data_IF_849458624532
#
_entry.id   IF_849458624532
#
_cell.length_a   1.000
_cell.length_b   1.000
_cell.length_c   1.000
_cell.angle_alpha   90.00
_cell.angle_beta   90.00
_cell.angle_gamma   90.00
#
_symmetry.space_group_name_H-M   'P 1'
#
loop_
_entity.id
_entity.type
_entity.pdbx_description
1 polymer ?
#
# COMPACT_ATOMS: atom_id res chain seq x y z
N UNK A 1 18.74 33.24 -12.21
CA UNK A 1 19.27 33.15 -10.38
C UNK A 1 18.28 34.35 -10.11
N UNK A 2 17.73 33.40 -8.85
CA UNK A 2 17.12 34.01 -8.27
C UNK A 2 17.38 34.08 -6.62
N UNK A 3 16.60 34.55 -5.31
CA UNK A 3 16.82 34.07 -4.06
C UNK A 3 15.40 33.59 -3.87
N UNK A 4 15.13 33.28 -2.62
CA UNK A 4 13.80 32.45 -1.92
C UNK A 4 13.05 33.97 -1.66
N UNK A 5 13.44 35.21 -0.87
CA UNK A 5 12.95 36.02 -1.25
C UNK A 5 12.14 36.54 -1.86
N UNK A 6 13.38 36.38 -3.28
CA UNK A 6 12.48 37.51 -4.63
C UNK A 6 11.48 36.73 -5.04
N UNK A 7 11.72 35.04 -5.03
CA UNK A 7 10.73 34.10 -5.60
C UNK A 7 9.48 34.12 -5.15
N UNK A 8 9.25 34.04 -3.80
CA UNK A 8 8.20 34.30 -2.95
C UNK A 8 7.37 35.51 -3.11
N UNK A 9 7.86 36.63 -3.33
CA UNK A 9 7.39 37.73 -3.67
C UNK A 9 6.75 38.41 -4.75
N UNK A 10 7.55 37.27 -6.13
CA UNK A 10 6.85 37.21 -7.03
C UNK A 10 5.80 36.04 -7.26
N UNK A 11 5.93 34.87 -6.57
CA UNK A 11 4.95 34.11 -6.56
C UNK A 11 3.25 35.02 -5.83
N UNK A 12 3.74 35.72 -4.96
CA UNK A 12 2.87 36.52 -4.21
C UNK A 12 2.42 37.71 -5.46
N UNK A 13 2.91 37.99 -5.57
CA UNK A 13 2.37 38.94 -6.82
C UNK A 13 1.29 38.48 -8.48
N UNK A 14 1.65 37.16 -8.56
CA UNK A 14 1.28 37.02 -9.55
C UNK A 14 -0.20 35.75 -9.12
N UNK A 15 -0.48 36.16 -7.75
CA UNK A 15 -1.75 35.95 -7.10
C UNK A 15 -1.51 33.85 -7.01
N UNK A 16 -0.30 33.38 -6.70
CA UNK A 16 0.08 32.04 -6.51
C UNK A 16 -0.78 31.52 -5.15
N UNK A 17 -1.33 30.44 -4.96
CA UNK A 17 -2.42 29.77 -3.97
C UNK A 17 -1.07 29.14 -3.15
N UNK A 18 -0.37 28.32 -3.65
CA UNK A 18 0.69 27.33 -2.89
C UNK A 18 2.10 27.78 -3.42
N UNK A 19 2.86 28.80 -2.60
CA UNK A 19 4.23 28.67 -3.59
C UNK A 19 5.73 27.47 -2.70
N UNK A 20 6.37 27.69 -3.42
CA UNK A 20 7.51 26.82 -3.18
C UNK A 20 8.91 28.01 -3.01
N UNK A 21 9.82 28.01 -2.26
CA UNK A 21 10.97 28.12 -1.82
C UNK A 21 11.52 28.23 -2.61
N UNK A 22 13.34 27.86 -3.03
CA UNK A 22 14.26 27.82 -3.77
C UNK A 22 14.93 26.51 -3.25
N UNK A 23 14.45 25.46 -2.97
CA UNK A 23 15.55 24.62 -2.80
C UNK A 23 15.71 23.57 -3.59
N UNK A 24 17.21 22.88 -3.26
CA UNK A 24 18.10 21.87 -3.81
C UNK A 24 17.72 20.41 -3.79
N UNK A 25 16.75 20.23 -5.12
CA UNK A 25 16.52 18.72 -5.11
C UNK A 25 18.09 17.89 -6.04
N UNK A 26 18.74 17.30 -4.48
CA UNK A 26 19.51 16.70 -4.07
C UNK A 26 19.46 15.32 -5.14
N UNK A 27 20.05 15.18 -6.19
CA UNK A 27 20.07 13.39 -7.19
C UNK A 27 20.02 12.37 -5.97
N UNK A 28 19.47 11.58 -7.00
CA UNK A 28 20.11 9.84 -5.93
C UNK A 28 21.51 9.64 -6.18
N UNK A 29 22.07 9.10 -5.54
CA UNK A 29 23.19 8.30 -4.98
C UNK A 29 24.39 9.11 -5.38
N UNK A 30 24.08 10.43 -4.73
CA UNK A 30 25.21 11.52 -4.55
C UNK A 30 26.09 11.05 -3.11
N UNK A 31 27.05 11.53 -3.44
CA UNK A 31 28.24 11.36 -2.23
C UNK A 31 27.58 12.24 -0.73
N UNK A 32 27.68 11.29 0.46
CA UNK A 32 26.85 11.89 1.56
C UNK A 32 26.98 13.42 1.58
N UNK A 33 28.15 13.87 2.26
CA UNK A 33 29.24 15.23 2.12
C UNK A 33 27.93 16.38 0.92
N UNK A 34 27.64 16.15 0.08
CA UNK A 34 27.13 16.42 -0.88
C UNK A 34 25.30 16.69 -0.77
N UNK A 35 25.15 15.60 -0.10
CA UNK A 35 23.60 15.43 0.76
C UNK A 35 23.33 16.60 1.69
N UNK A 36 24.20 16.74 2.80
CA UNK A 36 24.33 17.49 3.63
C UNK A 36 24.71 18.38 3.43
N UNK A 37 25.31 18.78 2.22
CA UNK A 37 25.66 20.86 2.16
C UNK A 37 24.04 20.63 1.02
N UNK A 38 24.09 20.21 0.50
CA UNK A 38 22.52 20.71 -0.18
C UNK A 38 21.45 20.87 0.78
N UNK A 39 21.53 19.90 1.71
CA UNK A 39 20.45 20.44 2.70
C UNK A 39 20.32 21.29 3.14
N UNK A 40 21.93 21.54 3.90
CA UNK A 40 21.61 22.80 4.41
C UNK A 40 21.33 23.96 3.65
N UNK A 41 21.64 23.81 2.60
CA UNK A 41 21.54 24.82 1.64
C UNK A 41 19.67 24.98 1.96
N UNK A 42 18.88 23.75 1.52
CA UNK A 42 17.70 23.95 1.66
C UNK A 42 17.14 24.14 2.98
N UNK A 43 17.74 24.08 4.05
CA UNK A 43 17.11 24.65 5.35
C UNK A 43 17.18 25.88 5.67
N UNK A 44 17.96 26.59 4.83
CA UNK A 44 18.48 28.27 4.97
C UNK A 44 16.79 28.72 4.23
N UNK A 45 16.47 28.16 2.88
CA UNK A 45 15.62 28.58 1.93
C UNK A 45 14.61 28.08 2.44
N UNK A 46 14.16 27.00 3.82
CA UNK A 46 12.88 27.08 4.50
C UNK A 46 13.00 28.25 5.35
N UNK A 47 13.64 28.49 6.16
CA UNK A 47 13.95 29.51 6.90
C UNK A 47 13.61 31.19 6.18
N UNK A 48 14.36 31.12 5.34
CA UNK A 48 14.19 32.94 4.79
C UNK A 48 12.53 32.59 4.14
N UNK A 49 11.74 30.94 3.75
CA UNK A 49 10.46 31.13 3.78
C UNK A 49 9.14 31.62 4.42
N UNK A 50 9.89 31.03 5.72
CA UNK A 50 9.05 31.09 7.23
C UNK A 50 9.27 32.65 7.60
N UNK A 51 10.06 33.72 7.52
CA UNK A 51 10.39 34.83 7.75
C UNK A 51 9.87 35.51 6.68
N UNK A 52 9.52 35.41 5.31
CA UNK A 52 9.06 35.90 4.78
C UNK A 52 7.68 36.40 4.74
N UNK A 53 6.97 37.34 4.34
CA UNK A 53 5.41 37.88 4.77
C UNK A 53 4.71 37.43 2.96
N UNK A 54 4.15 36.17 3.31
CA UNK A 54 3.21 35.47 2.11
C UNK A 54 1.67 35.56 1.78
N UNK A 55 1.32 36.47 3.16
CA UNK A 55 0.32 37.02 3.66
C UNK A 55 -0.97 35.86 3.74
N UNK A 56 -1.53 35.47 2.68
CA UNK A 56 -2.66 34.09 2.65
C UNK A 56 -2.11 33.09 1.83
N UNK A 57 -1.02 33.09 1.22
CA UNK A 57 -0.90 32.28 0.06
C UNK A 57 0.35 31.06 0.71
N UNK A 58 -0.01 29.73 0.75
CA UNK A 58 0.68 28.90 1.09
C UNK A 58 1.67 28.63 0.83
N UNK A 59 2.91 27.92 1.55
CA UNK A 59 4.58 27.84 1.39
C UNK A 59 4.51 26.03 1.67
N UNK A 60 5.18 25.24 0.13
CA UNK A 60 5.38 24.13 0.47
C UNK A 60 7.28 24.30 1.40
N UNK A 61 7.40 22.97 2.43
CA UNK A 61 8.51 23.28 2.88
C UNK A 61 9.45 21.59 2.24
N UNK A 62 9.86 21.57 1.32
CA UNK A 62 10.52 20.62 0.54
C UNK A 62 11.46 19.60 1.39
N UNK A 63 11.49 18.52 1.68
CA UNK A 63 11.68 17.38 1.96
C UNK A 63 12.94 16.68 1.21
N UNK A 64 14.48 17.06 1.74
CA UNK A 64 15.03 16.23 0.57
C UNK A 64 16.27 15.24 1.09
N UNK A 65 17.37 15.09 0.53
CA UNK A 65 17.93 13.91 1.37
C UNK A 65 18.87 13.04 0.50
N UNK A 66 18.36 12.88 -0.84
CA UNK A 66 18.63 11.80 -1.48
C UNK A 66 18.18 10.85 -1.43
N UNK A 67 19.25 9.49 -1.53
CA UNK A 67 18.63 8.37 -1.15
C UNK A 67 19.11 7.56 0.38
N UNK A 68 19.40 8.54 0.98
CA UNK A 68 19.98 8.43 2.23
C UNK A 68 18.60 8.40 3.48
N UNK A 69 17.86 7.55 4.23
CA UNK A 69 16.76 6.80 4.77
C UNK A 69 16.97 8.58 6.14
N UNK A 70 18.21 8.59 6.79
CA UNK A 70 18.69 9.00 8.16
C UNK A 70 18.33 10.69 7.49
N UNK A 71 19.04 10.91 6.69
CA UNK A 71 19.13 12.57 5.78
C UNK A 71 17.77 12.73 6.08
N UNK A 72 16.88 11.56 5.24
CA UNK A 72 15.43 12.19 4.90
C UNK A 72 14.60 12.47 6.23
N UNK A 73 14.38 11.48 7.03
CA UNK A 73 13.88 11.70 8.20
C UNK A 73 14.06 13.01 9.30
N UNK A 74 15.68 13.18 9.03
CA UNK A 74 16.39 14.19 9.88
C UNK A 74 15.57 16.07 8.74
N UNK A 75 15.51 15.73 7.28
CA UNK A 75 15.07 16.77 6.59
C UNK A 75 13.57 17.30 7.15
N UNK A 76 12.35 15.76 7.22
CA UNK A 76 11.09 15.73 7.67
C UNK A 76 10.87 16.48 8.79
N UNK A 77 11.72 16.09 9.62
CA UNK A 77 11.62 16.70 11.16
C UNK A 77 11.89 17.89 11.32
N UNK A 78 13.03 18.57 9.83
CA UNK A 78 12.99 20.18 10.11
C UNK A 78 12.15 20.60 9.68
N UNK A 79 11.45 20.25 8.32
CA UNK A 79 10.35 20.71 7.46
C UNK A 79 9.12 21.26 8.65
N UNK A 80 8.75 19.84 9.37
CA UNK A 80 7.61 19.68 10.10
C UNK A 80 7.65 20.61 11.71
N UNK A 81 8.76 21.01 11.67
CA UNK A 81 9.18 22.14 12.57
C UNK A 81 9.12 23.77 12.07
N UNK A 82 8.75 23.76 10.82
CA UNK A 82 8.45 25.17 10.47
C UNK A 82 6.90 25.54 10.86
N UNK A 83 6.52 26.70 10.53
CA UNK A 83 5.19 27.23 10.32
C UNK A 83 4.55 26.91 8.97
N UNK A 84 5.44 26.20 8.00
CA UNK A 84 5.13 26.18 6.55
C UNK A 84 3.86 25.00 6.50
N UNK A 85 3.36 24.96 5.33
CA UNK A 85 1.71 24.31 4.81
C UNK A 85 1.96 23.24 4.39
N UNK A 86 2.92 22.95 3.42
CA UNK A 86 2.62 21.24 3.12
C UNK A 86 4.08 21.20 2.55
N UNK A 87 4.65 19.71 2.62
CA UNK A 87 5.69 18.99 2.51
C UNK A 87 6.15 18.15 1.39
N UNK A 88 6.83 18.37 0.79
CA UNK A 88 6.75 18.53 -0.71
C UNK A 88 8.40 17.04 -0.72
N UNK A 89 8.24 15.84 -0.41
CA UNK A 89 8.91 15.14 -1.19
C UNK A 89 9.69 15.00 -2.50
N UNK A 90 10.90 15.66 -2.20
CA UNK A 90 11.75 16.12 -3.59
C UNK A 90 12.41 15.18 -4.08
N UNK A 91 13.51 15.09 -5.34
CA UNK A 91 14.49 14.11 -5.81
C UNK A 91 13.98 13.09 -5.88
N UNK A 92 12.86 12.92 -5.72
CA UNK A 92 12.30 11.06 -6.56
C UNK A 92 12.09 10.93 -7.76
N UNK A 93 11.93 12.20 -8.73
CA UNK A 93 11.46 12.18 -10.40
C UNK A 93 12.79 11.24 -10.91
N UNK A 94 13.94 11.16 -10.45
CA UNK A 94 14.93 10.47 -11.37
C UNK A 94 14.74 9.18 -10.82
N UNK A 95 14.41 8.35 -9.76
CA UNK A 95 13.94 6.85 -9.31
C UNK A 95 13.07 6.52 -9.51
N UNK A 96 11.78 7.38 -10.30
CA UNK A 96 10.83 6.76 -10.78
C UNK A 96 10.83 6.91 -12.24
N UNK A 97 11.64 7.93 -13.16
CA UNK A 97 11.85 7.46 -14.45
C UNK A 97 13.00 6.52 -14.56
N UNK A 98 13.82 5.83 -13.28
CA UNK A 98 14.44 4.67 -13.51
C UNK A 98 13.55 3.66 -13.29
N UNK A 99 12.53 3.67 -13.28
CA UNK A 99 12.05 2.66 -12.08
C UNK A 99 12.50 2.16 -11.27
N UNK A 100 13.03 2.50 -10.25
CA UNK A 100 13.38 2.37 -8.56
C UNK A 100 12.30 3.20 -7.65
N UNK A 101 11.08 2.00 -8.00
CA UNK A 101 10.04 2.22 -6.94
C UNK A 101 10.43 2.15 -4.97
N UNK A 102 11.16 1.22 -4.96
CA UNK A 102 12.14 0.20 -4.09
C UNK A 102 12.38 1.72 -3.32
N UNK A 103 13.12 2.57 -4.41
CA UNK A 103 14.61 3.84 -3.46
C UNK A 103 12.71 4.79 -3.14
N UNK A 104 12.25 4.98 -3.69
CA UNK A 104 11.04 5.78 -4.07
C UNK A 104 10.18 5.92 -2.23
N UNK A 105 10.02 4.72 -2.38
CA UNK A 105 9.23 4.22 -1.03
C UNK A 105 10.36 4.47 0.20
N UNK A 106 11.72 4.31 0.22
CA UNK A 106 12.09 3.90 1.35
C UNK A 106 12.58 5.71 1.58
N UNK A 107 12.35 6.45 0.70
CA UNK A 107 12.57 8.04 0.62
C UNK A 107 11.23 8.82 1.10
N UNK A 108 10.43 8.07 0.36
CA UNK A 108 8.73 8.98 1.12
C UNK A 108 8.63 8.11 2.48
N UNK A 109 9.19 7.11 3.10
CA UNK A 109 8.54 6.64 4.33
C UNK A 109 9.54 6.85 5.48
N UNK A 110 10.70 7.17 4.65
CA UNK A 110 11.83 8.23 5.94
C UNK A 110 11.51 9.46 5.90
N UNK A 111 11.13 10.02 4.95
CA UNK A 111 10.54 11.40 5.27
C UNK A 111 9.38 11.83 6.14
N UNK A 112 7.86 10.45 5.62
CA UNK A 112 7.22 10.83 6.71
C UNK A 112 7.13 10.26 8.49
N UNK A 113 8.20 9.26 8.56
CA UNK A 113 8.91 9.20 9.72
C UNK A 113 9.33 10.64 10.38
N UNK A 114 9.63 11.45 9.85
CA UNK A 114 10.10 12.59 10.32
C UNK A 114 8.97 14.17 10.43
N UNK A 115 8.00 13.85 9.92
CA UNK A 115 6.35 14.85 9.57
C UNK A 115 5.41 14.19 10.52
N UNK A 116 4.51 14.67 10.64
CA UNK A 116 3.07 14.92 12.10
C UNK A 116 2.12 14.24 10.62
N UNK A 117 1.34 13.50 11.67
CA UNK A 117 0.76 12.59 10.92
C UNK A 117 -0.59 13.68 10.31
N UNK A 118 -0.59 15.00 10.54
CA UNK A 118 -1.71 16.02 9.98
C UNK A 118 -1.16 16.54 8.72
N UNK A 119 0.43 16.78 8.56
CA UNK A 119 1.02 17.07 7.29
C UNK A 119 0.84 16.64 5.60
N UNK A 120 0.44 17.43 4.83
CA UNK A 120 -0.10 17.23 3.91
C UNK A 120 1.01 16.92 2.87
N UNK A 121 1.54 15.34 2.20
CA UNK A 121 2.89 15.44 1.96
C UNK A 121 2.58 15.25 0.27
N UNK A 122 3.39 16.29 -0.29
CA UNK A 122 3.06 15.99 -1.62
C UNK A 122 3.79 15.33 -2.36
N UNK A 123 3.76 14.63 -3.45
CA UNK A 123 5.28 13.61 -3.91
C UNK A 123 5.41 13.96 -5.11
N UNK A 124 6.67 14.79 -5.73
CA UNK A 124 6.79 15.63 -6.47
C UNK A 124 7.42 14.97 -8.14
N UNK A 125 6.72 15.48 -8.75
CA UNK A 125 6.70 14.93 -10.21
C UNK A 125 6.26 13.67 -10.13
N UNK A 126 5.38 12.95 -9.59
CA UNK A 126 4.81 11.92 -9.36
C UNK A 126 3.20 11.82 -10.16
N UNK A 127 3.62 11.87 -11.50
CA UNK A 127 2.44 12.08 -12.60
C UNK A 127 2.00 10.85 -13.15
N UNK A 128 2.18 9.44 -12.86
CA UNK A 128 2.38 8.27 -13.89
C UNK A 128 1.29 7.30 -13.13
N UNK A 129 -0.43 7.18 -13.15
CA UNK A 129 -1.44 6.45 -12.64
C UNK A 129 -0.67 5.11 -12.13
N UNK A 130 0.14 4.51 -12.96
CA UNK A 130 0.58 3.21 -12.03
C UNK A 130 1.38 3.21 -10.92
N UNK A 131 1.64 3.97 -10.39
CA UNK A 131 2.49 4.75 -9.13
C UNK A 131 1.66 5.08 -8.30
N UNK A 132 0.28 5.77 -8.53
CA UNK A 132 -0.34 6.65 -7.55
C UNK A 132 -1.13 5.70 -6.35
N UNK A 133 -1.36 4.24 -6.50
CA UNK A 133 -2.14 3.73 -5.48
C UNK A 133 -1.05 3.46 -4.44
N UNK A 134 0.00 3.24 -4.72
CA UNK A 134 1.74 2.62 -4.08
C UNK A 134 1.81 3.98 -2.80
N UNK A 135 2.22 5.40 -3.79
CA UNK A 135 2.36 6.47 -3.35
C UNK A 135 1.22 6.95 -2.26
N UNK A 136 -0.27 6.50 -2.51
CA UNK A 136 -1.20 7.09 -1.59
C UNK A 136 -0.66 5.96 -0.46
N UNK A 137 -0.94 4.95 -0.32
CA UNK A 137 -0.51 3.95 0.65
C UNK A 137 0.67 3.97 1.53
N UNK A 138 1.48 5.04 0.75
CA UNK A 138 2.57 5.52 1.99
C UNK A 138 2.13 7.12 2.44
N UNK A 139 0.68 7.36 2.37
CA UNK A 139 1.05 8.39 3.16
C UNK A 139 1.00 9.73 1.87
N UNK A 140 0.90 9.58 0.39
CA UNK A 140 1.34 11.20 -0.14
C UNK A 140 -0.12 11.66 -0.25
N UNK A 141 -0.12 12.69 -0.35
CA UNK A 141 -2.23 13.49 -0.75
C UNK A 141 -2.22 13.75 -2.17
N UNK A 142 -0.69 14.53 -2.29
CA UNK A 142 -0.59 15.72 -3.49
C UNK A 142 -0.10 14.65 -4.44
N UNK A 143 -0.02 14.91 -5.99
CA UNK A 143 0.85 14.81 -6.88
C UNK A 143 0.66 15.84 -7.69
N UNK A 144 1.88 16.40 -8.71
CA UNK A 144 2.05 16.77 -9.71
C UNK A 144 2.71 16.04 -10.78
N UNK A 145 1.81 16.28 -12.25
CA UNK A 145 2.44 15.31 -13.57
C UNK A 145 2.41 16.55 -14.85
N UNK A 146 3.65 16.72 -15.12
CA UNK A 146 3.84 16.98 -16.71
C UNK A 146 3.87 15.97 -17.68
N UNK A 147 3.92 14.43 -17.16
CA UNK A 147 3.88 13.34 -17.70
C UNK A 147 2.93 13.36 -19.04
N UNK A 148 1.51 13.53 -18.25
CA UNK A 148 0.57 13.58 -19.55
C UNK A 148 0.66 14.46 -20.51
N UNK A 149 1.21 15.56 -20.82
CA UNK A 149 1.60 16.52 -21.97
C UNK A 149 2.75 15.98 -22.49
N UNK A 150 3.76 15.77 -22.19
CA UNK A 150 5.32 15.19 -22.54
C UNK A 150 4.66 13.97 -23.44
N UNK A 151 4.22 12.78 -22.65
CA UNK A 151 4.08 11.62 -23.34
C UNK A 151 3.30 11.77 -24.53
N UNK A 152 2.17 12.60 -24.30
CA UNK A 152 1.26 13.08 -25.16
C UNK A 152 2.02 13.23 -26.62
N UNK A 153 2.94 14.00 -26.46
CA UNK A 153 3.80 14.91 -27.64
C UNK A 153 4.68 13.71 -28.76
N UNK A 154 5.18 13.29 -27.31
CA UNK A 154 5.67 11.55 -27.99
C UNK A 154 5.27 10.55 -28.81
N UNK A 155 3.85 10.97 -28.75
CA UNK A 155 2.85 9.92 -29.13
C UNK A 155 2.72 8.80 -28.16
N UNK A 156 3.14 9.02 -26.60
CA UNK A 156 2.60 8.36 -25.82
C UNK A 156 1.44 7.94 -24.96
N UNK A 157 0.74 6.82 -24.31
CA UNK A 157 -0.76 6.57 -24.13
C UNK A 157 -0.45 6.41 -22.86
N UNK A 158 -0.65 7.01 -21.90
CA UNK A 158 -0.48 6.47 -20.75
C UNK A 158 -1.89 5.54 -19.98
N UNK A 159 -1.64 4.54 -19.64
CA UNK A 159 -2.37 3.03 -18.50
C UNK A 159 -2.18 3.00 -17.10
N UNK A 160 -3.17 2.65 -16.59
CA UNK A 160 -2.65 1.81 -14.44
C UNK A 160 -1.62 1.08 -15.33
N UNK A 161 -0.73 0.26 -15.58
CA UNK A 161 -0.30 -0.55 -15.93
C UNK A 161 1.16 -0.06 -16.48
N UNK A 162 1.21 1.07 -17.09
CA UNK A 162 2.58 2.02 -17.79
C UNK A 162 1.87 2.50 -18.76
N UNK A 163 2.92 2.59 -20.03
CA UNK A 163 3.16 3.74 -20.93
C UNK A 163 3.16 2.53 -22.38
N UNK A 164 2.04 2.91 -23.14
CA UNK A 164 1.97 2.28 -24.35
C UNK A 164 2.77 3.55 -25.67
N UNK A 165 2.92 2.99 -26.74
CA UNK A 165 3.66 3.74 -27.94
C UNK A 165 2.02 3.80 -28.85
N UNK A 166 1.00 4.90 -29.32
CA UNK A 166 -0.12 5.30 -29.99
C UNK A 166 -0.29 4.10 -31.72
N UNK A 167 1.59 4.24 -31.78
CA UNK A 167 1.88 3.20 -33.30
C UNK A 167 1.63 1.87 -33.27
N UNK A 168 1.55 1.18 -31.74
CA UNK A 168 1.74 -0.48 -31.50
C UNK A 168 0.35 -0.60 -30.64
N UNK A 169 -0.47 0.13 -30.78
CA UNK A 169 -1.93 -0.03 -30.18
C UNK A 169 -2.77 -0.45 -31.88
N UNK A 170 -3.11 -1.62 -31.44
CA UNK A 170 -4.43 -2.18 -32.00
C UNK A 170 -5.82 -2.24 -31.67
N UNK A 171 -5.86 -1.83 -29.89
CA UNK A 171 -7.32 -1.12 -29.44
C UNK A 171 -6.81 -0.58 -28.56
N UNK A 172 -7.52 1.04 -28.14
CA UNK A 172 -7.53 1.83 -26.79
C UNK A 172 -8.26 1.04 -25.84
N UNK A 173 -7.12 0.57 -24.87
CA UNK A 173 -7.82 -0.18 -23.88
C UNK A 173 -8.47 0.54 -22.53
N UNK A 174 -9.36 1.65 -22.83
CA UNK A 174 -10.06 2.89 -22.36
C UNK A 174 -11.14 3.12 -22.72
N UNK A 175 -12.30 3.68 -21.42
CA UNK A 175 -13.66 3.94 -22.13
C UNK A 175 -13.72 5.59 -21.44
N UNK A 176 -12.08 6.25 -21.88
CA UNK A 176 -12.80 7.72 -21.76
C UNK A 176 -13.34 8.17 -23.16
N UNK A 177 -14.00 9.69 -22.99
CA UNK A 177 -14.57 10.02 -24.19
C UNK A 177 -13.81 10.13 -25.17
N UNK A 178 -12.46 10.16 -25.53
CA UNK A 178 -11.91 10.11 -26.31
C UNK A 178 -11.30 8.56 -26.93
N UNK A 179 -11.22 7.72 -26.48
CA UNK A 179 -11.32 6.12 -26.36
C UNK A 179 -12.87 5.53 -26.70
N UNK A 180 -13.22 6.09 -26.35
CA UNK A 180 -15.18 5.83 -27.25
C UNK A 180 -15.34 6.20 -28.17
N UNK A 181 -15.38 7.51 -28.84
CA UNK A 181 -14.84 7.87 -30.31
C UNK A 181 -14.07 7.96 -31.02
N UNK A 182 -12.51 7.61 -30.70
CA UNK A 182 -11.75 7.05 -32.21
C UNK A 182 -11.05 5.65 -31.84
N UNK A 183 -10.96 4.89 -33.21
CA UNK A 183 -9.58 3.80 -32.40
C UNK A 183 -8.01 4.52 -33.13
N UNK A 184 -7.22 3.57 -32.47
CA UNK A 184 -5.96 3.81 -32.92
C UNK A 184 -5.54 4.36 -34.10
N UNK A 185 -6.19 3.91 -35.15
CA UNK A 185 -5.99 4.42 -36.55
C UNK A 185 -6.61 5.91 -36.76
N UNK A 186 -7.84 5.77 -36.19
CA UNK A 186 -7.98 7.12 -36.23
C UNK A 186 -7.42 8.52 -35.86
N UNK A 187 -6.70 8.14 -34.76
CA UNK A 187 -5.43 8.99 -33.81
C UNK A 187 -5.05 9.11 -34.57
N UNK A 188 -3.68 8.19 -35.25
CA UNK A 188 -2.74 8.34 -36.08
C UNK A 188 -3.27 9.38 -37.31
N UNK A 189 -4.60 9.46 -37.91
CA UNK A 189 -4.91 10.33 -39.04
C UNK A 189 -5.56 11.47 -38.56
N UNK A 190 -5.39 11.91 -36.69
CA UNK A 190 -5.41 13.43 -36.71
C UNK A 190 -4.32 14.41 -37.02
N UNK A 191 -2.93 14.13 -37.71
CA UNK A 191 -1.88 14.53 -37.46
C UNK A 191 -1.92 15.25 -35.99
N UNK A 192 -0.34 15.83 -36.14
CA UNK A 192 0.91 15.38 -35.36
C UNK A 192 0.02 16.56 -33.64
N UNK A 193 -0.50 17.46 -34.28
CA UNK A 193 -1.23 19.09 -33.19
C UNK A 193 -1.96 18.45 -32.51
N UNK A 194 -3.14 17.67 -33.22
CA UNK A 194 -4.39 17.60 -32.71
C UNK A 194 -4.69 15.70 -32.41
N UNK A 195 -3.26 14.86 -32.45
CA UNK A 195 -3.00 13.91 -31.82
C UNK A 195 -2.20 14.10 -30.14
N UNK A 196 -1.28 15.04 -30.54
CA UNK A 196 -1.08 15.01 -29.05
C UNK A 196 -1.96 16.11 -28.26
N UNK A 197 -3.20 16.76 -28.66
CA UNK A 197 -4.11 16.82 -27.74
C UNK A 197 -4.64 16.10 -27.27
N UNK A 198 -5.21 14.91 -28.06
CA UNK A 198 -6.52 13.92 -27.92
C UNK A 198 -5.64 12.58 -26.91
N UNK A 199 -4.61 12.66 -27.11
CA UNK A 199 -3.55 11.86 -26.50
C UNK A 199 -3.71 12.72 -24.52
N UNK A 200 -3.57 13.87 -24.85
CA UNK A 200 -2.75 14.65 -23.42
C UNK A 200 -4.35 14.46 -22.61
N UNK A 201 -5.38 14.83 -23.67
CA UNK A 201 -6.57 14.67 -22.79
C UNK A 201 -7.31 13.29 -21.94
N UNK A 202 -6.85 12.39 -23.18
CA UNK A 202 -6.78 10.75 -22.79
C UNK A 202 -5.55 10.45 -21.65
N UNK A 203 -4.98 11.25 -21.43
CA UNK A 203 -3.71 10.73 -20.14
C UNK A 203 -4.08 11.48 -19.01
N UNK A 204 -4.77 12.63 -19.32
CA UNK A 204 -5.80 12.96 -18.24
C UNK A 204 -6.51 12.35 -17.30
N UNK A 205 -7.36 11.72 -17.97
CA UNK A 205 -8.50 10.81 -17.75
C UNK A 205 -8.25 9.97 -17.10
N UNK A 206 -7.13 9.10 -17.57
CA UNK A 206 -6.98 7.99 -16.82
C UNK A 206 -6.43 8.11 -15.70
N UNK A 207 -4.91 9.38 -15.48
CA UNK A 207 -4.66 9.81 -13.87
C UNK A 207 -5.95 10.13 -13.10
N UNK A 208 -6.80 10.60 -13.41
CA UNK A 208 -7.96 11.34 -12.58
C UNK A 208 -8.78 10.36 -12.49
N UNK A 209 -8.97 9.29 -13.60
CA UNK A 209 -9.98 8.12 -13.18
C UNK A 209 -9.32 7.14 -11.77
N UNK A 210 -8.12 6.94 -12.16
CA UNK A 210 -6.81 6.08 -10.95
C UNK A 210 -7.18 7.05 -9.92
N UNK A 211 -6.92 8.27 -9.50
CA UNK A 211 -7.26 8.79 -8.22
C UNK A 211 -8.43 8.50 -7.93
N UNK A 212 -9.51 8.28 -8.61
CA UNK A 212 -11.04 8.38 -8.07
C UNK A 212 -11.14 7.27 -7.53
N UNK A 213 -10.76 6.01 -8.54
CA UNK A 213 -10.76 4.82 -7.73
C UNK A 213 -9.85 4.71 -6.45
N UNK A 214 -8.58 5.12 -6.36
CA UNK A 214 -7.32 5.27 -4.98
C UNK A 214 -8.78 5.79 -3.76
N UNK A 215 -9.44 6.91 -4.25
CA UNK A 215 -10.46 7.70 -2.85
C UNK A 215 -11.31 6.25 -2.71
N UNK A 216 -11.99 6.11 -3.79
CA UNK A 216 -13.02 4.84 -3.37
C UNK A 216 -12.44 4.04 -2.68
N UNK A 217 -11.34 3.13 -2.76
CA UNK A 217 -10.52 2.06 -2.45
C UNK A 217 -10.09 2.29 -0.78
N UNK A 218 -10.04 4.09 -0.36
CA UNK A 218 -9.40 4.50 0.99
C UNK A 218 -11.18 4.10 1.50
N UNK A 219 -11.99 4.63 1.21
CA UNK A 219 -13.08 4.40 1.60
C UNK A 219 -14.18 3.15 2.45
N UNK A 220 -13.93 1.95 0.97
CA UNK A 220 -14.20 0.93 1.11
C UNK A 220 -12.91 0.58 1.98
N UNK A 221 -11.97 0.83 2.53
CA UNK A 221 -10.89 0.23 2.95
C UNK A 221 -10.23 -1.28 2.27
N UNK A 222 -9.75 -1.14 0.92
CA UNK A 222 -9.33 -2.17 0.05
C UNK A 222 -8.51 -1.25 -0.48
N UNK A 223 -7.23 -0.64 0.22
CA UNK A 223 -6.49 0.37 -0.57
C UNK A 223 -5.47 -0.52 -0.97
N UNK A 224 -4.90 -1.52 -0.05
CA UNK A 224 -3.91 -2.76 -0.17
C UNK A 224 -4.53 -3.55 -1.19
N UNK A 225 -5.07 -4.23 -1.17
CA UNK A 225 -6.30 -4.65 -2.65
C UNK A 225 -4.98 -4.35 -4.02
N UNK A 226 -5.91 -2.40 -3.71
CA UNK A 226 -5.62 -2.12 -5.11
C UNK A 226 -4.08 -1.29 -5.47
N UNK A 227 -2.94 -1.37 -4.16
CA UNK A 227 -1.89 -1.58 -4.72
C UNK A 227 -1.36 -2.95 -4.94
N UNK A 228 -1.50 -4.14 -4.45
CA UNK A 228 -1.72 -5.14 -5.14
C UNK A 228 -1.59 -5.86 -6.51
N UNK A 229 -2.90 -5.16 -6.62
CA UNK A 229 -3.32 -5.26 -8.15
C UNK A 229 -2.33 -4.51 -8.99
N UNK A 230 -2.11 -2.82 -8.37
CA UNK A 230 -1.14 -2.18 -9.90
C UNK A 230 0.20 -2.63 -9.92
N UNK A 231 0.77 -3.80 -8.38
CA UNK A 231 2.18 -3.78 -8.03
C UNK A 231 2.75 -5.14 -9.28
N UNK A 232 1.75 -5.82 -9.74
CA UNK A 232 1.49 -6.66 -10.97
C UNK A 232 1.87 -5.94 -12.57
N UNK A 233 1.84 -4.22 -12.26
CA UNK A 233 1.92 -4.21 -13.38
C UNK A 233 3.51 -4.32 -14.34
N UNK A 234 4.63 -4.19 -13.74
CA UNK A 234 5.76 -4.40 -13.87
C UNK A 234 6.72 -4.62 -12.42
N UNK A 235 7.64 -5.48 -12.98
CA UNK A 235 8.96 -6.22 -11.70
C UNK A 235 9.14 -5.15 -10.83
N UNK A 236 9.68 -3.77 -11.45
CA UNK A 236 9.63 -2.81 -10.60
C UNK A 236 8.50 -1.63 -9.38
N UNK A 237 7.49 -2.21 -9.73
CA UNK A 237 6.27 -1.84 -9.05
C UNK A 237 5.90 -3.07 -8.10
N UNK A 238 5.83 -4.41 -8.16
CA UNK A 238 6.31 -5.43 -6.78
C UNK A 238 7.72 -5.27 -6.20
N UNK A 239 8.22 -4.90 -6.79
CA UNK A 239 9.45 -4.47 -5.54
C UNK A 239 9.34 -3.47 -4.63
N UNK A 240 8.80 -2.08 -5.57
CA UNK A 240 8.32 -1.18 -4.83
C UNK A 240 7.15 -1.66 -3.90
N UNK A 241 6.20 -2.68 -3.99
CA UNK A 241 5.10 -3.07 -3.04
C UNK A 241 5.61 -3.47 -1.96
N UNK A 242 6.90 -4.73 -2.32
CA UNK A 242 7.45 -5.13 -1.27
C UNK A 242 8.33 -4.90 -0.69
N UNK A 243 9.29 -3.67 -1.00
CA UNK A 243 9.46 -2.36 -0.09
C UNK A 243 8.37 -1.68 1.09
N UNK A 244 7.37 -1.44 0.50
CA UNK A 244 6.04 -1.01 1.21
C UNK A 244 5.94 -2.11 2.14
N UNK A 245 6.03 -2.97 2.05
CA UNK A 245 5.60 -4.16 3.45
C UNK A 245 6.70 -4.42 4.33
N UNK A 246 8.23 -3.85 3.57
CA UNK A 246 9.28 -3.95 4.73
C UNK A 246 8.99 -2.89 5.83
N UNK A 247 8.36 -1.49 5.72
CA UNK A 247 7.74 -0.62 6.69
C UNK A 247 6.55 -0.95 7.16
N UNK A 248 5.92 -2.24 7.21
CA UNK A 248 4.65 -2.61 8.02
C UNK A 248 4.39 -2.09 9.69
N UNK A 249 5.63 -1.65 10.43
CA UNK A 249 5.13 -1.28 11.65
C UNK A 249 4.85 -0.03 11.34
N UNK A 250 5.66 0.82 10.47
CA UNK A 250 4.76 1.79 10.33
C UNK A 250 3.51 2.49 9.33
N UNK A 251 3.11 1.22 8.84
CA UNK A 251 1.68 1.53 7.72
C UNK A 251 0.85 1.43 9.18
N UNK A 252 1.64 -0.17 10.02
CA UNK A 252 0.60 -0.39 11.33
C UNK A 252 -0.14 0.55 12.28
N UNK A 253 0.70 1.05 12.41
CA UNK A 253 0.32 2.59 13.59
C UNK A 253 -0.67 3.51 12.72
N UNK A 254 -1.07 3.47 11.53
CA UNK A 254 -1.96 4.51 11.04
C UNK A 254 -3.17 3.44 10.52
N UNK A 255 -3.02 2.31 10.13
CA UNK A 255 -4.19 1.16 9.79
C UNK A 255 -5.32 1.22 10.11
N UNK A 256 -6.34 1.88 10.37
CA UNK A 256 -7.75 1.47 10.48
C UNK A 256 -7.74 0.08 11.43
N UNK A 257 -8.31 -0.14 12.74
CA UNK A 257 -8.61 -1.17 13.56
C UNK A 257 -9.87 -2.42 12.76
N UNK A 258 -10.82 -1.65 12.01
CA UNK A 258 -11.22 -2.59 11.16
C UNK A 258 -12.29 -1.90 9.75
N UNK A 259 -11.34 -2.62 8.85
CA UNK A 259 -12.40 -2.08 7.41
C UNK A 259 -13.49 -3.48 7.11
N UNK A 260 -13.53 -3.20 5.37
CA UNK A 260 -14.39 -4.05 4.53
C UNK A 260 -13.44 -5.43 4.83
N UNK A 261 -14.17 -6.55 4.22
CA UNK A 261 -13.15 -7.64 3.82
C UNK A 261 -11.88 -7.74 3.70
N UNK A 262 -10.85 -8.53 4.53
CA UNK A 262 -9.30 -8.72 3.31
C UNK A 262 -9.38 -10.06 3.10
N UNK A 263 -9.08 -9.66 1.29
CA UNK A 263 -8.91 -10.18 0.58
C UNK A 263 -7.05 -10.94 0.63
N UNK A 264 -6.68 -12.16 0.48
CA UNK A 264 -5.41 -12.97 0.24
C UNK A 264 -5.53 -12.83 -1.10
N UNK A 265 -4.87 -12.31 -1.88
CA UNK A 265 -4.62 -12.15 -3.74
C UNK A 265 -3.32 -12.50 -3.60
N UNK A 266 -2.01 -12.56 -3.18
CA UNK A 266 -0.58 -12.86 -3.27
C UNK A 266 -0.17 -13.24 -1.95
N UNK A 267 1.30 -13.58 -2.04
CA UNK A 267 2.15 -13.93 -0.94
C UNK A 267 2.29 -12.64 -0.37
N UNK A 268 2.21 -11.52 -0.42
CA UNK A 268 2.70 -10.14 0.05
C UNK A 268 1.59 -10.20 0.35
N UNK A 269 -0.25 -10.50 0.54
CA UNK A 269 -1.30 -10.29 1.78
C UNK A 269 -0.53 -10.89 2.77
N UNK A 270 0.00 -11.84 2.86
CA UNK A 270 0.76 -12.13 4.19
C UNK A 270 1.89 -11.85 5.01
N UNK A 271 1.76 -10.33 4.51
CA UNK A 271 3.03 -9.19 5.31
C UNK A 271 2.03 -8.21 5.45
N UNK A 272 0.98 -7.84 4.96
CA UNK A 272 0.21 -6.26 5.70
C UNK A 272 -0.14 -6.00 6.94
N UNK A 273 -0.15 -5.57 7.10
CA UNK A 273 -0.17 -4.52 8.45
C UNK A 273 -1.71 -5.09 9.50
N UNK A 274 -2.92 -5.37 8.47
CA UNK A 274 -3.78 -6.26 9.51
C UNK A 274 -2.99 -8.08 10.11
N UNK A 275 -2.37 -8.52 9.07
CA UNK A 275 -1.42 -9.98 9.89
C UNK A 275 -0.63 -9.26 10.98
N UNK A 276 0.35 -8.62 10.71
CA UNK A 276 1.14 -8.11 12.23
C UNK A 276 0.38 -7.58 13.10
N UNK A 277 -0.83 -6.88 13.04
CA UNK A 277 -1.28 -6.67 14.17
C UNK A 277 -2.18 -7.80 14.65
N UNK A 278 -2.95 -8.49 13.96
CA UNK A 278 -3.63 -9.83 14.47
C UNK A 278 -2.11 -10.17 15.27
N UNK A 279 -1.11 -10.79 14.97
CA UNK A 279 0.09 -10.97 15.88
C UNK A 279 0.29 -10.51 16.88
N UNK A 280 0.74 -9.04 16.56
CA UNK A 280 0.67 -8.26 17.94
C UNK A 280 -0.25 -8.13 19.01
N UNK A 281 -1.86 -8.52 18.76
CA UNK A 281 -2.77 -9.08 19.68
C UNK A 281 -2.92 -10.51 20.29
N UNK A 282 -1.93 -11.27 19.89
CA UNK A 282 -1.99 -12.62 20.28
C UNK A 282 -1.64 -12.76 22.25
N UNK A 283 -0.95 -11.74 22.69
CA UNK A 283 -0.85 -11.83 23.62
C UNK A 283 -1.75 -10.95 24.80
N UNK A 284 -2.94 -10.63 24.04
CA UNK A 284 -4.37 -10.68 24.70
C UNK A 284 -5.37 -11.76 24.94
N UNK A 285 -4.94 -12.77 24.40
CA UNK A 285 -5.33 -14.19 24.21
C UNK A 285 -4.78 -14.73 25.76
N UNK A 286 -5.63 -15.68 25.92
CA UNK A 286 -5.37 -16.54 27.07
C UNK A 286 -5.90 -17.69 27.04
N UNK A 287 -4.98 -19.03 27.32
CA UNK A 287 -5.21 -20.31 26.51
C UNK A 287 -5.21 -21.22 28.07
N UNK A 288 -5.36 -21.99 28.75
CA UNK A 288 -5.57 -22.84 29.82
C UNK A 288 -5.85 -24.15 29.50
N UNK A 289 -5.05 -25.21 29.73
CA UNK A 289 -5.52 -26.57 29.74
C UNK A 289 -4.23 -27.16 28.37
N UNK A 290 -5.13 -28.00 27.74
CA UNK A 290 -4.60 -28.73 26.33
C UNK A 290 -5.52 -27.98 25.42
N UNK A 291 -5.10 -27.63 24.32
CA UNK A 291 -5.54 -26.35 23.49
C UNK A 291 -5.11 -27.22 21.88
N UNK A 292 -6.52 -27.53 21.57
CA UNK A 292 -6.52 -27.80 19.70
C UNK A 292 -6.36 -26.47 19.26
N UNK A 293 -5.64 -26.29 18.19
CA UNK A 293 -5.20 -25.28 17.19
C UNK A 293 -5.48 -26.35 15.70
N UNK A 294 -6.78 -26.32 15.01
CA UNK A 294 -7.09 -26.79 14.22
C UNK A 294 -7.81 -25.76 12.90
N UNK A 295 -7.51 -26.20 11.48
CA UNK A 295 -8.09 -25.84 10.31
C UNK A 295 -9.67 -26.07 10.06
N UNK A 296 -9.93 -27.44 10.60
CA UNK A 296 -10.91 -28.47 10.58
C UNK A 296 -12.33 -27.42 11.53
N UNK A 297 -13.58 -28.50 11.55
CA UNK A 297 -14.08 -28.90 12.06
C UNK A 297 -14.00 -28.40 13.43
N UNK A 298 -14.94 -28.05 14.78
CA UNK A 298 -14.86 -28.38 15.98
C UNK A 298 -15.03 -29.57 16.34
N UNK A 299 -14.23 -30.37 17.42
CA UNK A 299 -14.01 -31.89 16.97
C UNK A 299 -14.84 -32.28 18.01
N UNK A 300 -16.16 -33.23 18.05
CA UNK A 300 -16.96 -33.97 19.54
C UNK A 300 -16.71 -34.45 20.73
N UNK A 301 -15.22 -34.37 20.36
CA UNK A 301 -14.39 -35.44 22.12
C UNK A 301 -14.10 -34.34 22.93
N UNK A 302 -14.01 -35.14 24.46
CA UNK A 302 -13.17 -34.31 24.95
C UNK A 302 -11.81 -34.13 25.92
N UNK A 303 -11.23 -34.67 24.23
CA UNK A 303 -9.78 -34.97 24.90
C UNK A 303 -8.34 -33.33 24.84
N UNK A 304 -9.55 -32.23 24.36
CA UNK A 304 -9.19 -31.30 24.52
C UNK A 304 -9.97 -30.22 25.15
N UNK A 305 -9.17 -29.21 26.69
CA UNK A 305 -10.05 -28.34 27.36
C UNK A 305 -10.15 -27.13 25.94
N UNK A 306 -10.11 -26.93 24.91
CA UNK A 306 -10.51 -25.89 24.06
C UNK A 306 -10.37 -26.37 22.51
N UNK A 307 -10.72 -25.74 21.69
CA UNK A 307 -10.52 -25.66 20.19
C UNK A 307 -10.18 -24.44 19.41
N UNK A 308 -9.66 -23.75 19.13
CA UNK A 308 -9.49 -22.81 18.25
C UNK A 308 -9.43 -23.08 17.06
N UNK A 309 -9.51 -21.89 16.41
CA UNK A 309 -9.38 -22.23 14.51
C UNK A 309 -8.09 -21.47 13.79
N UNK A 310 -7.43 -22.01 13.31
CA UNK A 310 -6.32 -21.49 12.58
C UNK A 310 -6.58 -21.67 11.14
N UNK A 311 -6.59 -20.10 11.05
CA UNK A 311 -6.49 -19.02 9.78
C UNK A 311 -5.52 -18.69 9.09
N UNK A 312 -4.53 -19.60 7.83
CA UNK A 312 -3.39 -18.33 7.47
C UNK A 312 -3.62 -17.26 6.81
N UNK A 313 -3.08 -16.07 6.91
CA UNK A 313 -2.02 -15.70 7.07
C UNK A 313 -2.14 -15.64 8.61
N UNK A 314 -3.00 -15.62 9.45
CA UNK A 314 -3.31 -15.08 10.75
C UNK A 314 -3.22 -15.75 11.63
N UNK A 315 -3.06 -16.97 11.05
CA UNK A 315 -2.64 -17.85 12.65
C UNK A 315 -3.93 -18.20 13.70
N UNK A 316 -3.66 -18.93 15.08
CA UNK A 316 -4.80 -19.48 15.68
C UNK A 316 -5.30 -18.64 16.19
N UNK A 317 -7.02 -18.74 16.73
CA UNK A 317 -8.04 -17.63 16.99
C UNK A 317 -8.77 -18.69 18.01
N UNK A 318 -9.27 -17.89 19.41
CA UNK A 318 -10.99 -18.13 19.66
C UNK A 318 -11.79 -18.39 18.91
N UNK A 319 -12.86 -19.54 18.66
CA UNK A 319 -13.91 -19.26 18.65
C UNK A 319 -15.20 -17.89 18.47
N UNK A 320 -15.01 -17.36 19.51
CA UNK A 320 -15.50 -16.28 20.17
C UNK A 320 -14.93 -14.61 18.92
N UNK A 321 -14.13 -15.00 18.26
CA UNK A 321 -13.53 -14.29 17.28
C UNK A 321 -13.86 -14.29 15.69
N UNK A 322 -14.41 -15.58 15.57
CA UNK A 322 -14.53 -15.58 14.41
C UNK A 322 -15.42 -14.75 13.26
N UNK A 323 -16.07 -14.01 14.02
CA UNK A 323 -16.85 -13.32 13.40
C UNK A 323 -16.18 -11.90 13.19
N UNK A 324 -14.99 -11.64 14.06
CA UNK A 324 -14.47 -10.60 13.85
C UNK A 324 -13.36 -10.22 13.15
N UNK A 325 -13.23 -8.66 12.34
CA UNK A 325 -11.90 -8.55 11.61
C UNK A 325 -10.84 -8.65 12.11
N UNK A 326 -9.58 -8.81 11.53
CA UNK A 326 -9.43 -9.12 10.26
C UNK A 326 -10.00 -11.03 9.88
N UNK A 327 -10.50 -11.55 10.74
CA UNK A 327 -10.76 -13.20 10.66
C UNK A 327 -12.07 -14.08 10.06
N UNK A 328 -12.69 -12.50 9.61
CA UNK A 328 -13.85 -12.76 8.25
C UNK A 328 -13.05 -12.78 6.60
N UNK A 329 -12.04 -13.03 6.68
CA UNK A 329 -11.11 -12.68 5.98
C UNK A 329 -11.67 -13.97 4.23
N UNK A 330 -11.38 -12.96 3.60
CA UNK A 330 -11.66 -14.61 2.42
C UNK A 330 -9.94 -14.83 1.79
N UNK A 331 -10.16 -16.11 1.98
CA UNK A 331 -8.73 -16.95 1.70
C UNK A 331 -8.84 -17.64 0.74
N UNK A 332 -7.76 -18.43 -0.51
CA UNK A 332 -8.25 -19.14 -1.51
C UNK A 332 -7.79 -20.73 -0.53
N UNK A 333 -8.37 -21.75 -1.62
CA UNK A 333 -8.13 -22.88 -1.02
C UNK A 333 -6.59 -23.63 -1.25
N UNK A 334 -6.12 -22.87 -2.08
CA UNK A 334 -5.04 -23.57 -2.51
C UNK A 334 -3.67 -21.99 -2.07
N UNK A 335 -3.23 -22.14 -0.64
CA UNK A 335 -2.33 -21.42 -0.46
C UNK A 335 -0.96 -21.37 -0.29
N UNK A 336 -0.06 -20.45 -0.59
CA UNK A 336 1.83 -20.37 -1.11
C UNK A 336 1.96 -20.36 0.74
N UNK A 337 3.25 -20.66 0.29
CA UNK A 337 4.17 -20.76 1.50
C UNK A 337 4.00 -19.71 2.46
N UNK A 338 4.35 -18.22 1.87
CA UNK A 338 4.17 -17.23 3.32
C UNK A 338 3.11 -17.39 3.81
N UNK A 339 1.66 -17.64 3.62
CA UNK A 339 0.76 -17.60 4.08
C UNK A 339 0.50 -18.64 5.04
N UNK A 340 1.38 -20.10 5.17
CA UNK A 340 1.54 -20.59 6.11
C UNK A 340 2.94 -20.42 6.84
N UNK A 341 3.40 -19.96 6.70
CA UNK A 341 4.42 -19.43 7.64
C UNK A 341 4.27 -18.23 8.21
N UNK A 342 3.15 -17.61 8.23
CA UNK A 342 2.91 -16.16 8.86
C UNK A 342 1.62 -17.14 10.04
N UNK A 343 0.99 -17.90 9.37
CA UNK A 343 0.33 -18.54 10.69
C UNK A 343 1.09 -19.45 11.24
N UNK A 344 2.01 -20.05 11.29
CA UNK A 344 2.93 -20.72 11.84
C UNK A 344 3.57 -20.05 12.88
N UNK A 345 3.85 -18.34 12.85
CA UNK A 345 4.29 -17.46 13.39
C UNK A 345 3.52 -16.99 14.31
N UNK A 346 2.10 -17.07 13.95
CA UNK A 346 1.49 -16.71 14.77
C UNK A 346 0.93 -17.95 15.94
N UNK A 347 0.94 -19.19 15.38
CA UNK A 347 1.48 -20.45 16.97
C UNK A 347 2.25 -19.89 17.90
N UNK A 348 3.60 -19.81 16.69
CA UNK A 348 4.59 -19.74 18.18
C UNK A 348 4.20 -18.32 19.06
N UNK A 349 3.96 -17.14 18.70
CA UNK A 349 3.48 -16.04 19.82
C UNK A 349 2.32 -16.82 20.38
N UNK A 350 1.38 -17.22 20.42
CA UNK A 350 0.38 -17.93 20.80
C UNK A 350 1.42 -18.54 22.10
N UNK A 351 1.85 -19.68 21.77
CA UNK A 351 2.39 -20.39 22.82
C UNK A 351 3.49 -20.01 23.83
N UNK A 352 4.53 -18.68 22.96
CA UNK A 352 5.47 -17.71 23.90
C UNK A 352 4.37 -17.21 25.00
N UNK A 353 3.48 -16.63 24.78
CA UNK A 353 2.65 -15.79 25.76
C UNK A 353 1.88 -16.72 26.75
N UNK A 354 1.71 -18.10 26.44
CA UNK A 354 0.81 -19.52 27.10
C UNK A 354 1.85 -20.13 27.54
N UNK A 355 2.75 -20.25 28.26
CA UNK A 355 3.70 -21.01 28.12
C UNK A 355 3.17 -22.39 29.56
N UNK A 356 2.26 -22.06 30.35
CA UNK A 356 1.56 -22.94 31.00
C UNK A 356 0.00 -24.15 30.41
N UNK A 357 -0.53 -23.60 29.25
CA UNK A 357 -0.65 -24.72 28.42
C UNK A 357 -0.37 -25.15 27.23
N UNK A 358 -0.73 -26.48 27.48
CA UNK A 358 -0.48 -27.32 26.21
C UNK A 358 -1.05 -27.04 24.90
N UNK A 359 -0.14 -27.39 23.71
CA UNK A 359 -1.25 -27.16 22.17
C UNK A 359 -0.80 -28.27 21.38
N UNK A 360 -1.72 -28.27 20.63
CA UNK A 360 -1.51 -29.54 19.71
C UNK A 360 -2.27 -28.91 18.29
N UNK A 361 -0.91 -28.69 17.13
CA UNK A 361 -1.80 -27.91 16.14
C UNK A 361 -2.13 -29.49 14.83
N UNK A 362 -3.51 -29.43 14.56
CA UNK A 362 -3.85 -30.08 13.68
C UNK A 362 -4.14 -29.77 12.73
N UNK A 363 -3.20 -29.88 11.10
CA UNK A 363 -2.94 -29.57 10.10
C UNK A 363 -3.19 -30.18 8.74
N UNK A 364 -3.31 -29.40 7.79
CA UNK A 364 -3.22 -30.05 6.46
C UNK A 364 -2.23 -30.17 5.36
N UNK A 365 -0.90 -30.80 5.71
CA UNK A 365 -0.60 -31.06 5.02
C UNK A 365 0.58 -29.09 4.62
N UNK A 366 0.75 -28.73 5.81
CA UNK A 366 1.16 -27.72 5.69
C UNK A 366 2.64 -27.62 5.41
N UNK A 367 3.74 -26.94 4.41
CA UNK A 367 4.91 -26.76 3.98
C UNK A 367 5.69 -27.05 5.27
N UNK A 368 6.84 -28.08 4.76
CA UNK A 368 8.01 -28.33 5.94
C UNK A 368 8.73 -26.97 6.42
N UNK A 369 8.64 -25.89 6.10
CA UNK A 369 9.26 -24.44 6.24
C UNK A 369 8.48 -23.68 7.27
N UNK A 370 7.19 -23.93 7.05
CA UNK A 370 6.14 -23.48 8.26
C UNK A 370 5.84 -24.34 9.22
N UNK A 371 6.26 -25.59 9.45
CA UNK A 371 5.87 -26.96 10.68
C UNK A 371 7.70 -26.54 10.98
N UNK A 372 8.84 -26.16 10.87
CA UNK A 372 9.86 -26.03 11.26
C UNK A 372 10.03 -24.71 12.39
N UNK A 373 9.01 -23.83 11.77
CA UNK A 373 8.72 -22.33 12.31
C UNK A 373 7.71 -22.55 14.00
N UNK A 374 7.15 -23.85 14.08
CA UNK A 374 6.06 -24.21 15.42
C UNK A 374 7.10 -24.46 16.10
N UNK A 375 7.04 -24.10 17.09
CA UNK A 375 7.99 -24.44 18.75
C UNK A 375 7.49 -25.88 18.71
N UNK A 376 8.46 -26.68 19.11
CA UNK A 376 8.83 -28.54 19.94
C UNK A 376 7.91 -28.59 20.35
N UNK A 377 7.78 -27.48 21.49
CA UNK A 377 6.37 -27.89 22.42
C UNK A 377 4.71 -27.94 22.18
N UNK A 378 4.64 -27.85 20.79
CA UNK A 378 3.22 -27.80 19.95
C UNK A 378 3.38 -29.38 19.59
N UNK A 379 2.52 -30.28 19.93
CA UNK A 379 2.22 -31.26 19.23
C UNK A 379 1.78 -31.56 18.00
N UNK A 380 2.13 -32.02 16.95
CA UNK A 380 1.73 -31.76 15.82
C UNK A 380 0.86 -33.19 15.14
N UNK A 381 0.14 -32.93 14.57
CA UNK A 381 -1.29 -33.99 14.36
C UNK A 381 -1.70 -33.92 12.58
N UNK A 382 -1.84 -34.80 11.77
CA UNK A 382 -2.27 -34.52 10.58
C UNK A 382 -4.03 -34.30 10.99
N UNK A 383 -4.46 -33.57 10.62
CA UNK A 383 -6.37 -32.44 10.30
C UNK A 383 -6.99 -34.34 10.35
N UNK A 384 -6.84 -34.96 9.61
CA UNK A 384 -7.79 -36.16 8.96
C UNK A 384 -7.53 -37.06 10.05
N UNK A 385 -6.26 -37.62 10.87
CA UNK A 385 -6.36 -38.23 12.01
C UNK A 385 -7.04 -37.52 13.24
N UNK A 386 -6.78 -36.52 13.35
CA UNK A 386 -7.56 -36.07 14.55
C UNK A 386 -9.34 -36.12 14.15
N UNK A 387 -9.65 -35.70 12.82
CA UNK A 387 -11.30 -35.66 12.28
C UNK A 387 -11.63 -37.47 12.92
N UNK A 388 -10.84 -38.05 12.21
CA UNK A 388 -10.92 -39.78 12.62
C UNK A 388 -11.42 -39.87 13.92
N UNK A 389 -10.14 -39.39 15.02
CA UNK A 389 -10.51 -39.44 16.42
C UNK A 389 -11.61 -39.48 17.31
N UNK A 390 -12.31 -37.86 16.74
CA UNK A 390 -12.65 -37.20 17.46
C UNK A 390 -14.23 -37.42 17.06
N UNK A 391 -14.83 -37.30 16.06
CA UNK A 391 -15.91 -37.86 15.32
C UNK A 391 -16.38 -35.91 14.71
N UNK A 392 -15.86 -35.92 13.31
CA UNK A 392 -16.03 -34.57 12.91
C UNK A 392 -18.03 -34.53 12.78
N UNK A 393 -18.66 -33.68 13.21
CA UNK A 393 -20.30 -32.91 12.60
C UNK A 393 -19.52 -32.41 11.65
N UNK A 394 -19.19 -32.78 10.47
CA UNK A 394 -19.32 -31.86 9.49
C UNK A 394 -20.72 -31.57 9.28
N UNK A 395 -21.05 -30.25 8.99
CA UNK A 395 -22.14 -29.83 8.70
C UNK A 395 -22.13 -29.77 7.14
N UNK A 396 -22.07 -30.72 6.40
CA UNK A 396 -22.72 -30.61 5.09
C UNK A 396 -24.07 -29.66 5.18
N UNK A 397 -23.80 -28.52 5.66
CA UNK A 397 -25.20 -27.33 4.94
C UNK A 397 -24.57 -26.63 4.10
N UNK A 398 -24.78 -27.44 2.68
CA UNK A 398 -25.46 -26.68 1.58
C UNK A 398 -26.80 -25.62 1.74
N UNK A 399 -26.30 -24.19 1.81
CA UNK A 399 -27.36 -23.63 2.26
C UNK A 399 -28.48 -23.44 0.83
N UNK A 400 -29.59 -24.25 1.44
CA UNK A 400 -30.34 -24.72 0.52
C UNK A 400 -31.51 -23.50 0.25
N UNK A 401 -30.95 -22.69 -0.55
CA UNK A 401 -32.08 -21.36 -0.79
C UNK A 401 -33.57 -21.73 -1.05
N UNK A 402 -34.16 -21.33 -0.04
CA UNK A 402 -35.83 -21.38 0.28
C UNK A 402 -36.41 -20.67 -0.92
N UNK A 403 -36.74 -22.00 -2.23
CA UNK A 403 -37.11 -21.22 -3.08
C UNK A 403 -38.65 -20.45 -2.21
N UNK A 404 -38.68 -18.86 -2.39
CA UNK A 404 -39.66 -18.56 -1.81
C UNK A 404 -40.31 -17.12 -2.69
N UNK A 405 -40.61 -17.23 -4.14
CA UNK A 405 -40.39 -15.92 -4.80
C UNK A 405 -40.96 -15.02 -4.10
N UNK A 406 -40.31 -13.46 -5.03
CA UNK A 406 -41.34 -12.52 -5.44
C UNK A 406 -40.48 -11.99 -6.43
N UNK A 407 -40.86 -12.24 -7.93
CA UNK A 407 -40.29 -11.53 -8.98
C UNK A 407 -40.73 -9.97 -8.64
N UNK A 408 -39.83 -8.79 -8.48
CA UNK A 408 -40.12 -7.11 -8.83
C UNK A 408 -39.10 -7.06 -9.95
N UNK A 409 -40.26 -7.10 -11.13
CA UNK A 409 -39.57 -5.90 -12.17
C UNK A 409 -39.07 -5.04 -12.09
N UNK A 410 -37.83 -4.54 -12.83
CA UNK A 410 -37.50 -3.58 -13.04
C UNK A 410 -37.13 -2.77 -14.89
N UNK A 411 -38.02 -2.37 -15.22
CA UNK A 411 -37.62 -0.99 -16.86
C UNK A 411 -36.84 -0.53 -16.04
#
# INVERSE_FOLDING_TARGET
>A
DTTTEEILQFQRDIGTDIATPVDIPTPPDVAREQAETDLEITRQALADAEAADTGEMLVNAPVQGSTYPDLREEAGRHADATDLDVFPVGAVVPMMNAYRYDDMVDAVAAAKRGLGVDAPVHLFGAGHPMMLALAVALGCDLFDSAAYALYARDGRYLTVRGTEHLEDLDYLPCTCPICTEYSPDDLREKGPKRQEQLLAEHNLHVTFAELRRIKQAIRDGDLMELVEERARSHPAMLDGYRALLDHVDQLEREDPASKGAFFYASNESAHRPEVARHHARMDRLTAEGHVLLTEGGVPSGDDFDATWRVVPPFGPFPRSLSETYPLTAEVPERLDRDAYEQAARGVSRLVEENPDAAFTLAHDDWPESALARVPESVELESLSAVSERLGDEASVGGDGGDDGGSASSAE
#
